data_IF_528887893091
#
_entry.id   IF_528887893091
#
_cell.length_a   1.000
_cell.length_b   1.000
_cell.length_c   1.000
_cell.angle_alpha   90.00
_cell.angle_beta   90.00
_cell.angle_gamma   90.00
#
_symmetry.space_group_name_H-M   'P 1'
#
loop_
_entity.id
_entity.type
_entity.pdbx_description
1 polymer ?
#
# COMPACT_ATOMS: atom_id res chain seq x y z
N UNK A 1 5.60 12.33 -7.46
CA UNK A 1 4.91 11.66 -6.45
C UNK A 1 5.38 10.30 -6.16
N UNK A 2 6.40 10.09 -5.01
CA UNK A 2 6.77 8.61 -4.82
C UNK A 2 6.23 7.65 -4.02
N UNK A 3 6.07 6.52 -4.53
CA UNK A 3 5.29 5.46 -4.17
C UNK A 3 6.28 4.36 -3.25
N UNK A 4 5.74 4.34 -2.46
CA UNK A 4 6.80 2.76 -1.68
C UNK A 4 5.66 1.37 -1.69
N UNK A 5 5.83 0.48 -1.61
CA UNK A 5 4.87 -0.59 -1.58
C UNK A 5 6.00 -1.13 -1.08
N UNK A 6 5.52 -1.52 0.61
CA UNK A 6 5.85 -2.67 1.76
C UNK A 6 5.45 -4.03 1.81
N UNK A 7 6.08 -4.92 1.24
CA UNK A 7 5.57 -6.27 1.20
C UNK A 7 5.63 -6.75 -0.63
N UNK A 8 6.56 -7.69 -0.36
CA UNK A 8 6.41 -8.41 -1.91
C UNK A 8 6.02 -9.39 -2.21
N UNK A 9 5.13 -9.83 -1.56
CA UNK A 9 4.15 -11.30 -1.87
C UNK A 9 3.18 -11.23 -3.03
N UNK A 10 2.35 -11.82 -2.85
CA UNK A 10 1.15 -12.02 -3.78
C UNK A 10 0.28 -10.48 -4.09
N UNK A 11 -0.13 -9.45 -3.42
CA UNK A 11 -0.74 -8.54 -3.12
C UNK A 11 0.58 -7.56 -3.49
N UNK A 12 1.40 -7.36 -2.95
CA UNK A 12 2.18 -5.98 -3.36
C UNK A 12 2.76 -6.18 -4.94
N UNK A 13 3.27 -7.36 -5.41
CA UNK A 13 4.10 -7.91 -6.56
C UNK A 13 2.94 -7.73 -7.78
N UNK A 14 1.82 -7.52 -7.75
CA UNK A 14 0.24 -7.50 -8.63
C UNK A 14 0.25 -6.00 -8.42
N UNK A 15 0.15 -5.11 -7.14
CA UNK A 15 0.02 -3.72 -6.79
C UNK A 15 0.97 -3.46 -8.05
N UNK A 16 2.41 -3.41 -7.88
CA UNK A 16 4.08 -2.74 -8.34
C UNK A 16 3.54 -2.90 -10.22
N UNK A 17 3.11 -4.44 -10.28
CA UNK A 17 2.72 -4.74 -11.75
C UNK A 17 1.70 -3.68 -12.46
N UNK A 18 0.77 -3.59 -11.69
CA UNK A 18 -0.56 -2.71 -12.10
C UNK A 18 0.06 -1.32 -12.30
N UNK A 19 0.89 -0.67 -11.31
CA UNK A 19 1.45 0.47 -11.10
C UNK A 19 2.08 0.63 -12.37
N UNK A 20 3.12 -0.01 -12.94
CA UNK A 20 4.14 0.25 -13.90
C UNK A 20 3.66 -0.23 -15.13
N UNK A 21 2.39 -0.78 -15.32
CA UNK A 21 1.34 -0.77 -16.70
C UNK A 21 1.28 0.49 -17.28
N UNK A 22 0.80 1.21 -15.93
CA UNK A 22 -0.04 2.66 -16.04
C UNK A 22 0.83 3.73 -16.25
N UNK A 23 2.77 3.55 -16.40
CA UNK A 23 3.95 4.62 -16.41
C UNK A 23 4.16 5.27 -14.69
N UNK A 24 3.73 4.36 -13.57
CA UNK A 24 3.46 5.04 -12.30
C UNK A 24 5.01 4.11 -11.84
N UNK A 25 5.55 4.64 -11.45
CA UNK A 25 6.85 4.04 -10.62
C UNK A 25 6.63 4.14 -9.67
N UNK A 26 6.53 2.85 -8.49
CA UNK A 26 6.84 2.78 -7.02
C UNK A 26 7.89 1.56 -6.91
N UNK A 27 8.33 2.00 -5.41
CA UNK A 27 9.56 1.15 -5.29
C UNK A 27 8.88 -0.46 -4.11
N UNK A 28 8.96 -1.44 -4.58
CA UNK A 28 8.72 -2.75 -3.96
C UNK A 28 9.55 -3.25 -3.02
N UNK A 29 9.30 -2.85 -1.76
CA UNK A 29 10.17 -3.10 -0.68
C UNK A 29 9.92 -4.51 0.19
N UNK A 30 10.76 -5.28 0.19
CA UNK A 30 10.33 -6.73 1.19
C UNK A 30 10.23 -6.48 2.70
N UNK A 31 9.43 -7.11 3.49
CA UNK A 31 8.76 -6.30 4.41
C UNK A 31 10.15 -7.41 5.66
N UNK A 32 10.30 -8.46 5.06
CA UNK A 32 11.22 -9.69 6.06
C UNK A 32 12.44 -9.11 6.80
N UNK A 33 12.91 -8.59 5.82
CA UNK A 33 14.45 -7.64 6.18
C UNK A 33 14.22 -6.56 7.52
N UNK A 34 13.21 -5.89 7.30
CA UNK A 34 12.21 -4.86 8.60
C UNK A 34 12.20 -5.46 9.73
N UNK A 35 11.51 -6.73 9.88
CA UNK A 35 10.93 -7.38 10.89
C UNK A 35 12.22 -8.50 11.63
N UNK A 36 13.08 -8.43 11.13
CA UNK A 36 13.93 -9.54 11.40
C UNK A 36 15.07 -8.39 11.51
N UNK A 37 15.47 -7.45 11.43
CA UNK A 37 16.57 -6.31 11.80
C UNK A 37 15.93 -4.89 11.44
N UNK A 38 15.56 -4.24 12.79
CA UNK A 38 14.67 -2.98 12.72
C UNK A 38 15.63 -1.98 12.39
N UNK A 39 16.91 -2.09 12.53
CA UNK A 39 17.58 -1.39 11.66
C UNK A 39 17.51 -1.18 10.07
N UNK A 40 17.15 -2.08 9.33
CA UNK A 40 16.71 -2.05 8.26
C UNK A 40 16.01 -0.72 7.76
N UNK A 41 15.26 -0.67 8.26
CA UNK A 41 14.27 0.86 8.18
C UNK A 41 15.07 2.25 7.65
N UNK A 42 16.31 2.08 7.68
CA UNK A 42 16.95 3.39 7.60
C UNK A 42 17.38 3.08 5.96
N UNK A 43 16.78 2.30 5.52
CA UNK A 43 17.40 2.13 3.77
C UNK A 43 15.89 1.89 3.05
N UNK A 44 14.77 2.05 3.88
CA UNK A 44 13.37 2.52 3.02
C UNK A 44 13.89 3.46 2.13
N UNK A 45 12.94 3.61 1.29
CA UNK A 45 12.87 5.12 0.64
C UNK A 45 11.77 5.93 1.01
N UNK A 46 12.56 7.21 1.16
CA UNK A 46 11.55 8.42 1.46
C UNK A 46 10.30 8.44 0.00
N UNK A 47 9.01 8.30 0.83
CA UNK A 47 7.93 8.51 -0.41
C UNK A 47 6.75 9.23 0.35
N UNK A 48 6.03 9.16 -0.65
CA UNK A 48 4.87 10.17 -0.52
C UNK A 48 3.77 9.49 0.06
N UNK A 49 3.72 8.15 -0.35
CA UNK A 49 2.52 7.21 0.08
C UNK A 49 3.28 6.07 0.34
N UNK A 50 3.18 5.52 1.62
CA UNK A 50 3.60 3.94 2.13
C UNK A 50 2.24 2.78 1.54
N UNK A 51 2.34 2.08 0.96
CA UNK A 51 1.16 1.10 0.53
C UNK A 51 1.58 -0.39 1.39
N UNK A 52 0.93 -0.50 2.45
CA UNK A 52 1.33 -1.70 3.36
C UNK A 52 0.95 -3.50 2.52
N UNK A 53 1.04 -3.97 2.16
CA UNK A 53 0.71 -5.29 1.34
C UNK A 53 0.72 -6.33 2.11
N UNK A 54 1.55 -6.46 3.47
CA UNK A 54 2.03 -7.66 4.69
C UNK A 54 0.92 -8.18 4.78
N UNK A 55 0.94 -9.54 5.39
CA UNK A 55 -0.04 -10.19 6.16
C UNK A 55 -0.39 -9.78 7.31
N UNK A 56 -1.83 -9.89 7.97
CA UNK A 56 -2.52 -8.72 8.79
C UNK A 56 -1.73 -9.24 9.95
N UNK A 57 -1.32 -10.33 10.68
CA UNK A 57 -0.65 -10.59 11.44
C UNK A 57 0.87 -10.14 12.16
N UNK A 58 1.04 -9.35 10.79
CA UNK A 58 2.43 -8.70 11.33
C UNK A 58 2.06 -6.76 10.56
N UNK A 59 1.17 -6.92 10.17
CA UNK A 59 0.93 -5.58 9.65
C UNK A 59 1.26 -3.94 10.81
N UNK A 60 0.72 -4.43 11.91
CA UNK A 60 0.80 -3.35 13.24
C UNK A 60 2.48 -3.39 13.44
N UNK A 61 3.25 -4.17 13.51
CA UNK A 61 4.31 -4.46 13.43
C UNK A 61 5.46 -3.39 12.11
N UNK A 62 4.89 -3.90 11.01
CA UNK A 62 5.69 -2.96 9.58
C UNK A 62 5.22 -1.84 10.23
N UNK A 63 4.33 -1.46 10.64
CA UNK A 63 3.73 -0.01 10.51
C UNK A 63 4.75 0.97 11.27
N UNK A 64 4.52 0.00 12.60
CA UNK A 64 5.28 0.87 14.09
C UNK A 64 6.99 1.14 13.47
N UNK A 65 7.81 0.36 12.37
CA UNK A 65 8.39 0.68 12.07
C UNK A 65 9.19 1.82 10.96
N UNK A 66 7.94 2.19 10.29
CA UNK A 66 7.73 3.32 9.22
C UNK A 66 8.05 4.65 9.65
N UNK A 67 9.01 5.61 10.06
CA UNK A 67 8.96 6.84 10.97
C UNK A 67 8.69 7.73 9.51
N UNK A 68 7.57 8.17 9.07
CA UNK A 68 6.91 9.19 8.05
C UNK A 68 5.48 9.52 8.54
N UNK A 69 5.35 10.67 9.47
CA UNK A 69 4.30 11.10 9.86
C UNK A 69 3.41 11.82 9.07
N UNK A 70 3.89 12.57 7.82
CA UNK A 70 3.13 13.38 6.84
C UNK A 70 3.00 12.50 5.68
N UNK A 71 3.71 11.37 5.30
CA UNK A 71 2.94 10.46 4.35
C UNK A 71 1.62 10.06 4.52
N UNK A 72 1.09 9.51 3.26
CA UNK A 72 -0.30 8.81 3.60
C UNK A 72 0.47 7.48 3.33
N UNK A 73 -0.20 6.83 4.25
CA UNK A 73 0.30 5.75 4.88
C UNK A 73 -1.28 4.73 4.59
N UNK A 74 -0.94 3.14 3.91
CA UNK A 74 -2.44 2.97 3.37
C UNK A 74 -2.37 1.39 3.58
N UNK A 75 -3.27 0.75 3.99
CA UNK A 75 -3.14 -1.31 4.45
C UNK A 75 -4.32 -1.31 2.85
N UNK A 76 -4.15 -2.41 2.96
CA UNK A 76 -4.42 -3.06 1.81
C UNK A 76 -5.18 -4.50 2.37
N UNK A 77 -5.96 -4.46 3.38
CA UNK A 77 -6.72 -5.59 4.09
C UNK A 77 -7.86 -5.09 4.27
N UNK A 78 -8.73 -6.19 3.95
CA UNK A 78 -10.31 -5.97 3.89
C UNK A 78 -10.79 -6.40 5.65
N UNK A 79 -10.09 -6.77 6.31
CA UNK A 79 -10.65 -7.19 7.37
C UNK A 79 -9.79 -6.11 8.77
N UNK A 80 -8.28 -5.84 8.58
CA UNK A 80 -8.10 -4.90 9.44
C UNK A 80 -8.71 -3.12 9.41
N UNK A 81 -8.45 -2.68 10.58
CA UNK A 81 -9.06 -1.25 10.85
C UNK A 81 -8.31 -0.46 10.11
N UNK A 82 -8.82 0.78 10.13
CA UNK A 82 -7.41 1.52 9.85
C UNK A 82 -7.18 1.90 10.69
N UNK A 83 -7.27 2.13 12.63
CA UNK A 83 -6.94 2.39 13.45
C UNK A 83 -5.41 1.41 13.99
N UNK A 84 -5.06 0.99 12.83
CA UNK A 84 -3.64 0.19 13.09
C UNK A 84 -2.37 1.30 12.18
N UNK A 85 -3.03 2.17 11.95
CA UNK A 85 -1.95 3.27 11.74
C UNK A 85 -1.59 4.17 13.17
N UNK A 86 -2.39 3.95 14.39
CA UNK A 86 -2.04 4.72 15.58
C UNK A 86 -2.44 6.07 15.39
N UNK A 87 -1.74 7.03 15.89
CA UNK A 87 -2.16 8.67 16.19
C UNK A 87 -1.15 9.38 15.16
N UNK A 88 -0.01 8.78 15.61
CA UNK A 88 1.19 8.81 14.68
C UNK A 88 1.53 9.38 12.69
N UNK A 89 0.48 8.73 12.84
CA UNK A 89 0.41 8.24 11.38
C UNK A 89 -0.77 9.52 10.53
N UNK A 90 -0.14 10.79 10.86
CA UNK A 90 -1.52 11.73 10.33
C UNK A 90 -2.44 11.50 9.39
N UNK A 91 -2.07 10.85 7.85
CA UNK A 91 -2.73 10.81 6.67
C UNK A 91 -2.43 9.47 6.60
N UNK A 92 -3.96 8.72 6.51
CA UNK A 92 -4.12 7.40 6.96
C UNK A 92 -5.36 6.83 6.31
N UNK A 93 -5.15 5.80 5.21
CA UNK A 93 -6.69 4.88 4.55
C UNK A 93 -6.22 3.53 4.37
N UNK A 94 -7.67 3.25 3.97
CA UNK A 94 -7.41 1.58 3.28
C UNK A 94 -7.73 1.70 1.59
N UNK A 95 -7.44 0.81 0.99
CA UNK A 95 -7.05 0.57 -0.34
C UNK A 95 -6.96 -0.80 -0.92
N UNK A 96 -8.45 -1.34 -0.24
CA UNK A 96 -8.73 -2.80 -0.41
C UNK A 96 -9.58 -3.63 -1.99
N UNK A 97 -8.29 -4.24 -2.64
CA UNK A 97 -9.02 -4.79 -3.77
C UNK A 97 -9.78 -5.97 -3.48
N UNK A 98 -10.96 -6.44 -3.63
CA UNK A 98 -11.80 -7.42 -3.70
C UNK A 98 -11.21 -8.47 -5.00
N UNK A 99 -10.30 -9.05 -4.48
CA UNK A 99 -9.46 -10.18 -5.03
C UNK A 99 -8.53 -10.71 -5.09
N UNK A 100 -8.68 -12.35 -5.34
CA UNK A 100 -7.35 -12.99 -4.80
C UNK A 100 -6.19 -12.99 -5.77
N UNK A 101 -5.24 -12.62 -5.49
CA UNK A 101 -3.56 -11.87 -5.93
C UNK A 101 -2.92 -13.59 -6.19
N UNK A 102 -1.79 -13.84 -7.04
CA UNK A 102 -0.92 -14.82 -7.15
C UNK A 102 0.19 -14.10 -7.73
N UNK A 103 1.26 -14.49 -7.40
CA UNK A 103 2.39 -14.17 -8.07
C UNK A 103 3.00 -14.76 -9.17
N UNK A 104 2.20 -15.69 -9.43
CA UNK A 104 2.61 -16.84 -10.76
C UNK A 104 1.48 -15.78 -11.89
N UNK A 105 0.99 -15.58 -11.73
CA UNK A 105 -0.26 -14.55 -12.48
C UNK A 105 -0.66 -13.40 -12.36
N UNK A 106 0.26 -12.53 -12.64
CA UNK A 106 0.00 -10.95 -12.37
C UNK A 106 -1.24 -10.55 -13.47
N UNK A 107 -1.69 -9.52 -13.00
CA UNK A 107 -3.05 -9.44 -13.14
C UNK A 107 -2.91 -7.27 -14.28
N UNK A 108 -3.37 -8.04 -15.08
CA UNK A 108 -2.99 -6.60 -16.32
C UNK A 108 -4.06 -5.88 -16.36
N UNK A 109 -5.56 -6.58 -16.11
CA UNK A 109 -6.99 -5.52 -16.45
C UNK A 109 -7.48 -5.49 -14.91
N UNK A 110 -7.49 -4.13 -14.10
CA UNK A 110 -7.98 -4.02 -13.00
C UNK A 110 -9.27 -3.71 -13.10
N UNK A 111 -10.08 -3.48 -14.83
CA UNK A 111 -10.95 -2.30 -14.91
C UNK A 111 -12.24 -3.61 -14.16
N UNK A 112 -12.16 -4.24 -14.22
CA UNK A 112 -13.25 -5.37 -13.25
C UNK A 112 -13.63 -5.89 -11.68
N UNK A 113 -12.26 -5.20 -10.98
CA UNK A 113 -11.71 -5.59 -9.74
C UNK A 113 -12.11 -4.76 -9.00
N UNK A 114 -13.50 -5.08 -8.29
CA UNK A 114 -13.82 -3.91 -6.77
C UNK A 114 -12.85 -3.42 -5.66
N UNK A 115 -12.97 -2.30 -5.67
CA UNK A 115 -12.27 -1.53 -4.89
C UNK A 115 -12.59 -0.86 -4.09
N UNK A 116 -12.46 -1.13 -2.75
CA UNK A 116 -12.99 -0.27 -1.51
C UNK A 116 -11.76 0.60 -0.84
N UNK A 117 -12.20 1.86 -0.37
CA UNK A 117 -11.91 2.76 -0.03
C UNK A 117 -12.43 3.31 1.12
N UNK A 118 -10.91 3.64 2.13
CA UNK A 118 -11.54 4.04 3.50
C UNK A 118 -10.00 5.42 3.35
N UNK A 119 -10.30 6.61 4.51
CA UNK A 119 -9.57 7.24 4.82
C UNK A 119 -9.77 8.09 5.97
N UNK A 120 -8.78 8.72 6.69
CA UNK A 120 -8.90 9.14 8.12
C UNK A 120 -9.58 10.84 8.21
N UNK A 121 -9.81 11.15 6.75
CA UNK A 121 -10.05 12.65 6.72
C UNK A 121 -10.42 12.85 4.86
N UNK A 122 -11.14 13.72 4.78
CA UNK A 122 -11.50 13.94 3.39
C UNK A 122 -10.55 14.23 2.92
N UNK A 123 -9.61 14.81 3.12
CA UNK A 123 -8.08 14.91 2.30
C UNK A 123 -7.25 13.42 1.71
N UNK A 124 -7.66 12.27 2.77
CA UNK A 124 -7.41 11.09 2.75
C UNK A 124 -8.01 10.44 2.16
N UNK A 125 -8.83 10.18 2.15
CA UNK A 125 -9.70 9.82 0.89
C UNK A 125 -10.23 10.14 -0.25
N UNK A 126 -9.81 11.65 -0.79
CA UNK A 126 -9.44 12.24 -1.72
C UNK A 126 -8.26 11.28 -2.72
N UNK A 127 -7.11 11.84 -2.03
CA UNK A 127 -6.12 10.56 -2.37
C UNK A 127 -5.50 9.44 -2.86
N UNK A 128 -6.39 8.55 -1.62
CA UNK A 128 -7.04 7.19 -2.11
C UNK A 128 -7.81 7.23 -3.19
N UNK A 129 -8.63 8.18 -3.48
CA UNK A 129 -9.63 7.92 -4.85
C UNK A 129 -8.01 8.05 -6.03
N UNK A 130 -7.75 8.98 -5.59
CA UNK A 130 -6.95 9.21 -6.81
C UNK A 130 -5.89 7.77 -6.98
N UNK A 131 -5.32 7.45 -5.92
CA UNK A 131 -4.48 6.25 -6.54
C UNK A 131 -5.46 4.96 -7.07
N UNK A 132 -6.65 4.78 -6.43
CA UNK A 132 -7.44 3.61 -6.87
C UNK A 132 -7.92 3.87 -8.42
N UNK A 133 -8.23 5.32 -9.03
CA UNK A 133 -8.04 5.46 -10.49
C UNK A 133 -6.95 4.87 -11.12
N UNK A 134 -5.43 5.33 -10.64
CA UNK A 134 -4.54 4.49 -11.29
C UNK A 134 -4.19 3.16 -11.36
N UNK A 135 -5.10 2.61 -10.84
CA UNK A 135 -5.49 1.07 -11.38
C UNK A 135 -6.00 0.98 -12.43
N UNK A 136 -7.02 1.85 -13.36
CA UNK A 136 -8.20 1.74 -13.56
C UNK A 136 -7.56 2.11 -15.38
N UNK A 137 -8.39 1.46 -16.65
CA UNK A 137 -8.15 2.40 -17.96
C UNK A 137 -8.50 3.57 -17.84
N UNK A 138 -7.89 4.63 -18.48
CA UNK A 138 -8.37 6.03 -18.76
C UNK A 138 -9.65 5.54 -20.03
N UNK A 139 -10.03 6.52 -19.77
CA UNK A 139 -11.83 6.88 -20.75
C UNK A 139 -11.47 8.00 -21.69
#
# INVERSE_FOLDING_TARGET
>A
MKIAIIGAGSVGTNLHHGLELKGIHAELVHARPLTADPSAVNDLPQADIYIYTVADHVLREVVSLVNAPKSLHLHTSGSMPIEVFGADKQHAGVLYFFQSFSREKLIDDWSTIPCFIEGRNIDDIAATAVLRRSFRPRR
#
